data_IF_807809057526
#
_entry.id   IF_807809057526
#
_cell.length_a   1.000
_cell.length_b   1.000
_cell.length_c   1.000
_cell.angle_alpha   90.00
_cell.angle_beta   90.00
_cell.angle_gamma   90.00
#
_symmetry.space_group_name_H-M   'P 1'
#
loop_
_entity.id
_entity.type
_entity.pdbx_description
1 polymer ?
#
# COMPACT_ATOMS: atom_id res chain seq x y z
N UNK A 1 27.64 0.53 -3.38
CA UNK A 1 26.89 -0.26 -2.81
C UNK A 1 27.26 -0.46 -1.45
N UNK A 2 27.51 -1.28 -0.54
CA UNK A 2 27.82 -0.61 1.26
C UNK A 2 28.22 0.37 1.54
N UNK A 3 29.21 0.91 1.00
CA UNK A 3 30.08 2.20 1.23
C UNK A 3 29.17 3.64 0.81
N UNK A 4 27.80 3.68 0.27
CA UNK A 4 27.64 4.61 -0.21
C UNK A 4 25.95 4.85 1.25
N UNK A 5 25.61 4.32 2.02
CA UNK A 5 24.77 4.00 3.23
C UNK A 5 25.11 3.81 4.54
N UNK A 6 27.02 4.28 4.54
CA UNK A 6 27.91 4.21 6.18
C UNK A 6 26.95 3.03 6.96
N UNK A 7 26.88 1.91 6.33
CA UNK A 7 26.30 0.47 7.27
C UNK A 7 27.69 0.09 7.98
N UNK A 8 27.37 -0.34 9.12
CA UNK A 8 28.65 -0.86 10.05
C UNK A 8 29.58 -1.94 9.33
N UNK A 9 30.76 -1.97 10.02
CA UNK A 9 31.21 -2.67 9.35
C UNK A 9 31.29 -3.87 10.05
N UNK A 10 31.87 -5.52 9.49
CA UNK A 10 31.88 -6.56 9.94
C UNK A 10 30.29 -7.58 10.00
N UNK A 11 29.57 -6.77 8.99
CA UNK A 11 28.12 -7.11 8.72
C UNK A 11 28.01 -8.06 7.78
N UNK A 12 26.72 -9.15 7.87
CA UNK A 12 25.99 -9.89 6.44
C UNK A 12 24.91 -9.95 6.14
N UNK A 13 24.23 -8.90 4.99
CA UNK A 13 23.22 -8.46 4.99
C UNK A 13 22.63 -10.43 4.41
N UNK A 14 21.36 -10.30 4.68
CA UNK A 14 20.84 -11.73 4.66
C UNK A 14 19.43 -11.77 4.31
N UNK A 15 18.83 -10.46 4.47
CA UNK A 15 17.46 -9.72 3.63
C UNK A 15 17.35 -8.18 4.20
N UNK A 16 16.91 -7.90 3.25
CA UNK A 16 16.61 -6.59 3.09
C UNK A 16 15.91 -5.74 1.97
N UNK A 17 15.29 -4.52 1.79
CA UNK A 17 14.98 -3.92 0.70
C UNK A 17 14.97 -2.19 1.10
N UNK A 18 15.42 -1.21 -0.05
CA UNK A 18 15.31 -0.24 0.67
C UNK A 18 16.16 0.70 1.48
N UNK A 19 15.72 1.22 2.34
CA UNK A 19 16.49 1.39 3.57
C UNK A 19 16.72 0.53 4.49
N UNK A 20 16.04 -0.77 4.72
CA UNK A 20 15.85 -1.85 5.96
C UNK A 20 16.10 -3.10 5.61
N UNK A 21 17.38 -3.15 6.24
CA UNK A 21 17.77 -4.79 6.10
C UNK A 21 18.52 -5.64 8.00
N UNK A 22 17.80 -6.71 7.57
CA UNK A 22 18.11 -7.48 7.90
C UNK A 22 19.53 -8.25 8.08
N UNK A 23 20.68 -7.94 9.24
CA UNK A 23 21.94 -8.17 9.05
C UNK A 23 22.55 -9.25 10.07
N UNK A 24 23.66 -9.81 9.70
CA UNK A 24 24.56 -10.88 10.99
C UNK A 24 25.47 -9.41 11.09
N UNK A 25 25.71 -9.30 12.42
CA UNK A 25 26.45 -8.81 13.17
C UNK A 25 27.47 -9.44 13.79
N UNK A 26 28.67 -9.52 13.09
CA UNK A 26 30.43 -10.42 13.62
C UNK A 26 31.24 -9.69 14.50
N UNK A 27 30.46 -8.39 15.31
CA UNK A 27 30.92 -8.03 16.46
C UNK A 27 31.63 -8.82 17.56
N UNK A 28 31.09 -9.92 17.56
CA UNK A 28 31.36 -11.04 18.21
C UNK A 28 30.62 -12.38 17.98
N UNK A 29 31.15 -13.15 18.79
CA UNK A 29 30.41 -14.86 18.26
C UNK A 29 29.95 -15.04 19.58
N UNK A 30 28.66 -15.64 18.85
CA UNK A 30 28.06 -16.02 17.92
C UNK A 30 27.82 -14.78 17.51
N UNK A 31 27.44 -14.64 15.95
CA UNK A 31 27.29 -13.42 15.58
C UNK A 31 25.63 -13.02 15.44
N UNK A 32 25.07 -11.85 16.23
CA UNK A 32 23.69 -11.61 16.39
C UNK A 32 23.26 -11.29 15.07
N UNK A 33 22.05 -11.16 14.97
CA UNK A 33 21.04 -10.96 14.40
C UNK A 33 20.67 -9.34 14.40
N UNK A 34 20.60 -8.40 13.97
CA UNK A 34 19.96 -7.17 13.88
C UNK A 34 19.57 -6.43 12.71
N UNK A 35 18.63 -5.43 13.02
CA UNK A 35 17.80 -4.73 12.25
C UNK A 35 18.30 -3.24 12.07
N UNK A 36 18.32 -3.39 10.60
CA UNK A 36 18.89 -1.81 10.65
C UNK A 36 18.19 -0.76 9.63
N UNK A 37 17.38 0.40 10.06
CA UNK A 37 16.92 1.22 9.43
C UNK A 37 17.81 2.89 9.19
N UNK A 38 18.31 2.93 7.84
CA UNK A 38 19.10 3.76 7.53
C UNK A 38 18.57 5.52 7.60
N UNK A 39 16.91 5.44 7.32
CA UNK A 39 16.34 6.84 7.14
C UNK A 39 16.28 7.74 9.07
N UNK A 40 15.77 6.57 9.51
CA UNK A 40 15.77 7.27 11.43
C UNK A 40 17.59 6.70 12.41
N UNK A 41 18.20 5.99 11.34
CA UNK A 41 19.62 5.12 12.03
C UNK A 41 19.05 3.87 13.04
N UNK A 42 18.21 3.94 13.26
CA UNK A 42 17.93 2.65 13.96
C UNK A 42 18.77 1.30 14.37
N UNK A 43 19.23 0.62 15.01
CA UNK A 43 19.83 -0.74 15.04
C UNK A 43 19.29 -1.11 16.39
N UNK A 44 18.28 -2.25 15.95
CA UNK A 44 17.60 -3.31 16.92
C UNK A 44 18.04 -3.94 16.93
N UNK A 45 18.60 -4.84 18.06
CA UNK A 45 19.45 -6.48 18.61
C UNK A 45 17.72 -7.21 18.40
N UNK A 46 17.81 -8.48 17.00
CA UNK A 46 16.63 -8.93 16.87
C UNK A 46 16.74 -10.36 17.88
N UNK A 47 18.32 -10.88 17.65
CA UNK A 47 18.36 -12.42 18.39
C UNK A 47 20.12 -12.45 18.74
N UNK A 48 20.24 -13.07 19.73
CA UNK A 48 21.47 -13.58 20.29
C UNK A 48 22.12 -14.09 19.55
N UNK A 49 21.47 -15.50 18.36
CA UNK A 49 22.19 -15.73 17.50
C UNK A 49 21.54 -16.35 16.35
N UNK A 50 22.26 -16.27 14.89
CA UNK A 50 21.38 -16.94 14.11
C UNK A 50 20.02 -18.22 14.19
N UNK A 51 20.37 -18.99 14.72
CA UNK A 51 19.76 -20.19 15.33
C UNK A 51 18.61 -19.71 16.07
N UNK A 52 18.65 -19.04 16.68
CA UNK A 52 17.50 -18.23 18.34
C UNK A 52 16.67 -17.58 16.99
N UNK A 53 16.89 -16.49 15.83
CA UNK A 53 16.19 -16.06 15.12
C UNK A 53 15.40 -17.02 14.62
N UNK A 54 16.23 -17.87 13.23
CA UNK A 54 15.31 -18.99 12.98
C UNK A 54 14.19 -19.60 13.81
N UNK A 55 14.54 -19.83 14.80
CA UNK A 55 13.41 -20.73 16.12
C UNK A 55 12.08 -19.53 16.42
N UNK A 56 12.53 -18.39 16.27
CA UNK A 56 11.72 -17.59 16.63
C UNK A 56 10.44 -17.01 15.38
N UNK A 57 11.12 -17.10 13.78
CA UNK A 57 10.38 -17.72 12.85
C UNK A 57 9.15 -17.93 13.22
N UNK A 58 8.28 -17.40 13.09
CA UNK A 58 6.68 -18.33 12.98
C UNK A 58 6.34 -17.74 11.33
N UNK A 59 6.11 -19.31 10.47
CA UNK A 59 5.15 -18.75 9.68
C UNK A 59 3.77 -18.23 10.04
N UNK A 60 3.34 -17.29 10.09
CA UNK A 60 2.09 -16.33 10.18
C UNK A 60 1.74 -16.65 8.55
N UNK A 61 0.82 -18.25 8.89
CA UNK A 61 0.04 -17.80 7.98
C UNK A 61 -0.97 -16.43 7.67
N UNK A 62 -0.40 -15.97 6.73
CA UNK A 62 -1.76 -15.22 6.58
C UNK A 62 -3.21 -15.76 6.75
N UNK A 63 -3.28 -15.91 7.70
CA UNK A 63 -5.03 -16.33 7.93
C UNK A 63 -5.63 -15.72 7.80
N UNK A 64 -6.60 -15.68 6.58
CA UNK A 64 -7.31 -14.91 6.16
C UNK A 64 -8.11 -14.23 7.03
N UNK A 65 -8.37 -14.37 8.10
CA UNK A 65 -8.30 -13.66 9.53
C UNK A 65 -7.76 -12.23 9.48
N UNK A 66 -7.09 -11.38 8.87
CA UNK A 66 -7.68 -9.95 9.39
C UNK A 66 -8.89 -10.07 9.56
N UNK A 67 -8.96 -10.45 11.07
CA UNK A 67 -10.50 -9.44 11.33
C UNK A 67 -10.31 -8.33 10.22
N UNK A 68 -11.59 -8.85 9.32
CA UNK A 68 -12.13 -7.57 8.20
C UNK A 68 -12.68 -6.76 9.44
N UNK A 69 -12.04 -5.77 9.36
CA UNK A 69 -12.92 -5.17 10.24
C UNK A 69 -13.81 -4.58 9.24
N UNK A 70 -15.03 -5.01 9.33
CA UNK A 70 -15.95 -5.23 8.62
C UNK A 70 -17.08 -4.12 8.55
N UNK A 71 -16.15 -2.61 8.10
CA UNK A 71 -17.23 -1.30 8.17
C UNK A 71 -18.18 -1.82 7.72
N UNK A 72 -19.25 -1.29 8.25
CA UNK A 72 -20.55 -1.17 7.67
C UNK A 72 -20.64 -0.41 6.78
N UNK A 73 -21.55 -0.02 5.18
CA UNK A 73 -21.52 0.83 4.33
C UNK A 73 -21.62 2.08 5.08
N UNK A 74 -22.50 2.30 6.29
CA UNK A 74 -22.62 3.25 6.94
C UNK A 74 -21.45 4.17 7.34
N UNK A 75 -20.67 3.37 8.19
CA UNK A 75 -19.77 3.33 9.03
C UNK A 75 -18.39 3.89 7.70
N UNK A 76 -18.05 3.48 6.63
CA UNK A 76 -17.23 3.65 5.74
C UNK A 76 -17.94 4.74 4.96
N UNK A 77 -18.95 5.57 4.87
CA UNK A 77 -19.51 6.00 4.33
C UNK A 77 -19.38 7.75 5.16
N UNK A 78 -19.28 7.50 6.49
CA UNK A 78 -18.84 8.33 7.59
C UNK A 78 -17.46 8.52 7.43
N UNK A 79 -16.91 7.65 7.82
CA UNK A 79 -14.97 7.79 7.11
C UNK A 79 -14.86 8.65 6.45
N UNK A 80 -15.70 8.53 4.82
CA UNK A 80 -14.81 9.23 4.03
C UNK A 80 -15.61 10.60 3.63
N UNK A 81 -16.52 11.12 4.72
CA UNK A 81 -16.95 12.26 4.97
C UNK A 81 -15.67 12.98 5.63
N UNK A 82 -14.78 12.29 6.13
CA UNK A 82 -13.71 12.80 7.76
C UNK A 82 -12.57 13.05 6.97
N UNK A 83 -11.51 13.47 7.48
CA UNK A 83 -10.49 13.95 7.24
C UNK A 83 -8.96 13.34 8.09
N UNK A 84 -9.75 11.79 8.31
CA UNK A 84 -8.78 10.82 8.86
C UNK A 84 -8.08 9.87 7.71
N UNK A 85 -7.02 10.32 7.27
CA UNK A 85 -6.20 10.01 5.96
C UNK A 85 -5.92 8.49 5.85
N UNK A 86 -5.27 7.90 6.65
CA UNK A 86 -4.76 6.47 6.98
C UNK A 86 -6.14 5.80 6.88
N UNK A 87 -7.29 6.15 7.61
CA UNK A 87 -8.52 5.13 7.84
C UNK A 87 -9.53 5.51 7.23
N UNK A 88 -8.95 6.74 5.94
CA UNK A 88 -9.72 6.63 4.25
C UNK A 88 -9.28 5.53 3.50
N UNK A 89 -8.16 5.29 3.73
CA UNK A 89 -7.15 4.13 2.66
C UNK A 89 -7.24 3.26 3.30
N UNK A 90 -7.49 3.05 4.64
CA UNK A 90 -7.62 0.96 5.21
C UNK A 90 -8.82 0.82 4.50
N UNK A 91 -10.55 1.65 4.79
CA UNK A 91 -11.59 1.32 4.54
C UNK A 91 -11.86 1.63 3.37
N UNK A 92 -11.11 2.67 2.34
CA UNK A 92 -11.18 2.09 0.74
C UNK A 92 -10.29 0.87 0.49
N UNK A 93 -9.89 0.16 0.67
CA UNK A 93 -9.16 -0.83 0.32
C UNK A 93 -9.55 -2.03 0.69
N UNK A 94 -10.36 -1.62 1.78
CA UNK A 94 -11.20 -3.47 2.27
C UNK A 94 -12.40 -3.46 1.86
N UNK A 95 -12.57 -2.38 0.85
CA UNK A 95 -13.77 -2.49 0.09
C UNK A 95 -13.70 -2.39 -1.77
N UNK A 96 -12.64 -2.84 -1.97
CA UNK A 96 -11.81 -2.94 -3.37
C UNK A 96 -12.66 -4.24 -3.94
N UNK A 97 -13.10 -5.21 -3.32
CA UNK A 97 -13.76 -6.78 -3.99
C UNK A 97 -14.82 -6.73 -3.81
N UNK A 98 -15.72 -5.33 -3.42
CA UNK A 98 -17.05 -5.37 -2.53
C UNK A 98 -18.04 -5.86 -4.25
N UNK A 99 -18.70 -6.45 -4.13
CA UNK A 99 -20.19 -7.23 -5.09
C UNK A 99 -20.72 -5.25 -5.60
N UNK A 100 -20.88 -4.68 -4.37
CA UNK A 100 -21.68 -3.30 -4.70
C UNK A 100 -20.49 -2.43 -5.58
N UNK A 101 -20.19 -2.89 -6.93
CA UNK A 101 -19.18 -2.27 -7.53
C UNK A 101 -19.72 -0.39 -7.71
N UNK A 102 -21.52 -0.55 -8.40
CA UNK A 102 -21.79 1.20 -8.42
C UNK A 102 -21.36 1.86 -7.29
N UNK A 103 -21.91 1.26 -5.78
CA UNK A 103 -21.57 1.93 -4.86
C UNK A 103 -20.11 2.33 -4.46
N UNK A 104 -19.22 1.18 -4.70
CA UNK A 104 -17.78 1.15 -4.71
C UNK A 104 -17.11 2.63 -5.66
N UNK A 105 -17.40 2.30 -6.68
CA UNK A 105 -17.20 3.62 -7.60
C UNK A 105 -17.61 5.04 -7.11
N UNK A 106 -18.51 5.20 -6.92
CA UNK A 106 -19.30 6.26 -6.39
C UNK A 106 -18.51 7.19 -5.58
N UNK A 107 -17.79 6.38 -4.37
CA UNK A 107 -17.13 6.75 -3.23
C UNK A 107 -15.55 6.87 -3.54
N UNK A 108 -15.33 6.62 -4.52
CA UNK A 108 -14.25 6.62 -5.10
C UNK A 108 -14.12 7.92 -5.76
N UNK A 109 -15.02 7.90 -6.55
CA UNK A 109 -15.06 9.43 -7.12
C UNK A 109 -15.34 10.60 -6.28
N UNK A 110 -16.37 10.47 -5.47
CA UNK A 110 -16.25 11.88 -4.29
C UNK A 110 -14.60 12.22 -3.91
N UNK A 111 -13.81 10.93 -3.63
CA UNK A 111 -12.77 10.25 -3.04
C UNK A 111 -11.43 11.28 -3.95
N UNK A 112 -11.77 11.04 -5.48
CA UNK A 112 -10.85 12.18 -6.24
C UNK A 112 -10.48 13.55 -6.08
N UNK A 113 -11.52 14.37 -5.17
CA UNK A 113 -11.73 15.66 -4.87
C UNK A 113 -11.25 16.01 -3.62
N UNK A 114 -10.72 15.27 -2.95
CA UNK A 114 -9.84 14.93 -1.52
C UNK A 114 -9.20 15.95 -1.19
N UNK A 115 -8.88 16.52 -0.01
CA UNK A 115 -7.69 17.61 -0.06
C UNK A 115 -6.18 17.19 0.48
N UNK A 116 -6.23 15.85 0.75
CA UNK A 116 -5.14 15.35 1.19
C UNK A 116 -4.79 14.32 -0.05
N UNK A 117 -2.94 14.48 -0.26
CA UNK A 117 -2.92 13.60 -1.69
C UNK A 117 -2.72 12.07 -1.19
N UNK A 118 -2.50 11.52 -0.24
CA UNK A 118 -2.81 10.49 0.34
C UNK A 118 -4.29 9.42 -0.33
N UNK A 119 -4.73 10.10 0.41
CA UNK A 119 -6.24 9.34 -0.20
C UNK A 119 -6.44 9.59 -1.69
N UNK A 120 -6.06 10.44 -2.72
CA UNK A 120 -6.22 10.52 -3.91
C UNK A 120 -5.42 9.62 -4.36
N UNK A 121 -3.95 8.82 -3.82
CA UNK A 121 -3.37 8.08 -4.18
C UNK A 121 -3.67 6.75 -4.31
N UNK A 122 -4.51 6.46 -2.92
CA UNK A 122 -5.03 5.51 -2.80
C UNK A 122 -6.42 5.19 -4.06
N UNK A 123 -7.01 6.07 -4.03
CA UNK A 123 -8.08 6.02 -5.13
C UNK A 123 -7.34 5.76 -6.85
N UNK A 124 -5.99 6.79 -7.01
CA UNK A 124 -5.44 6.10 -8.39
C UNK A 124 -4.86 4.74 -8.23
N UNK A 125 -4.49 4.34 -7.27
CA UNK A 125 -3.62 2.58 -7.33
C UNK A 125 -5.13 1.92 -7.70
N UNK A 126 -6.30 1.80 -7.27
CA UNK A 126 -7.22 0.90 -7.08
C UNK A 126 -7.72 0.92 -8.52
N UNK A 127 -7.57 2.41 -9.16
CA UNK A 127 -7.91 2.62 -10.48
C UNK A 127 -7.08 2.13 -11.49
N UNK A 128 -5.73 2.08 -11.39
CA UNK A 128 -4.79 1.32 -12.24
C UNK A 128 -4.34 -0.42 -12.04
N UNK A 129 -5.16 -0.93 -10.72
CA UNK A 129 -4.67 -2.09 -10.83
C UNK A 129 -6.33 -2.89 -11.14
N UNK A 130 -7.27 -1.90 -10.79
CA UNK A 130 -9.38 -2.78 -11.13
C UNK A 130 -9.60 -2.36 -12.28
N UNK A 131 -9.02 -1.76 -13.15
CA UNK A 131 -9.69 -0.85 -14.12
C UNK A 131 -10.49 -2.40 -15.15
N UNK A 132 -9.48 -2.87 -15.37
CA UNK A 132 -9.90 -4.65 -16.18
C UNK A 132 -11.04 -4.83 -15.68
N UNK A 133 -11.39 -5.52 -14.64
CA UNK A 133 -12.12 -5.78 -12.99
C UNK A 133 -13.30 -4.84 -13.80
N UNK A 134 -13.32 -3.94 -13.36
CA UNK A 134 -14.47 -2.79 -13.48
C UNK A 134 -15.39 -2.99 -15.20
N UNK A 135 -13.94 -2.70 -16.08
CA UNK A 135 -14.96 -2.46 -17.45
C UNK A 135 -15.77 -4.24 -17.57
N UNK A 136 -14.96 -4.75 -17.42
CA UNK A 136 -15.93 -6.39 -17.54
C UNK A 136 -17.24 -6.51 -16.91
N UNK A 137 -17.05 -6.42 -15.43
CA UNK A 137 -18.01 -6.33 -14.24
C UNK A 137 -19.23 -5.67 -14.15
N UNK A 138 -18.53 -4.36 -14.75
CA UNK A 138 -19.95 -3.39 -14.37
C UNK A 138 -20.81 -3.45 -14.67
N UNK A 139 -22.32 -2.72 -14.48
CA UNK A 139 -23.76 -2.30 -15.30
C UNK A 139 -22.32 -0.76 -16.19
N UNK A 140 -23.50 -0.93 -16.94
CA UNK A 140 -23.34 0.04 -17.84
C UNK A 140 -23.08 2.07 -17.18
N UNK A 141 -24.10 2.21 -16.26
CA UNK A 141 -23.71 2.81 -15.20
C UNK A 141 -22.88 3.06 -14.43
N UNK A 142 -22.45 2.44 -14.10
CA UNK A 142 -21.04 2.39 -13.32
C UNK A 142 -19.94 2.67 -14.38
N UNK A 143 -19.91 2.53 -15.36
CA UNK A 143 -18.56 3.10 -16.91
C UNK A 143 -18.44 4.29 -16.49
N UNK A 144 -19.96 5.35 -16.88
CA UNK A 144 -19.85 6.68 -16.86
C UNK A 144 -18.93 7.07 -15.45
N UNK A 145 -19.41 6.63 -14.32
CA UNK A 145 -18.66 6.73 -13.13
C UNK A 145 -16.75 6.69 -12.82
N UNK A 146 -16.93 5.41 -13.38
CA UNK A 146 -15.43 5.16 -13.91
C UNK A 146 -14.48 5.98 -14.73
N UNK A 147 -15.25 6.57 -15.70
CA UNK A 147 -14.28 7.50 -16.42
C UNK A 147 -14.61 8.50 -16.07
N UNK A 148 -15.56 9.13 -15.16
CA UNK A 148 -15.39 10.34 -14.42
C UNK A 148 -14.17 10.21 -13.18
N UNK A 149 -13.63 9.11 -12.70
CA UNK A 149 -13.04 8.96 -11.84
C UNK A 149 -11.29 9.21 -12.46
N UNK A 150 -11.50 8.27 -13.80
CA UNK A 150 -10.08 8.75 -14.57
C UNK A 150 -10.20 10.18 -14.96
N UNK A 151 -11.11 10.51 -15.51
CA UNK A 151 -10.67 11.93 -15.97
C UNK A 151 -10.89 12.83 -14.94
N UNK A 152 -11.22 12.88 -13.78
CA UNK A 152 -10.88 13.63 -12.64
C UNK A 152 -9.14 13.62 -12.18
N UNK A 153 -9.03 12.41 -12.02
CA UNK A 153 -7.32 12.04 -11.29
C UNK A 153 -6.43 12.24 -12.84
N UNK A 154 -7.11 12.03 -13.94
CA UNK A 154 -6.17 12.83 -14.61
C UNK A 154 -5.86 13.96 -15.03
N UNK A 155 -6.46 15.06 -14.37
CA UNK A 155 -6.40 16.46 -13.84
C UNK A 155 -5.95 16.47 -12.58
N UNK A 156 -5.56 15.97 -11.68
CA UNK A 156 -5.09 15.86 -10.21
C UNK A 156 -3.56 16.63 -10.48
N UNK A 157 -3.82 17.34 -9.15
CA UNK A 157 -2.34 18.05 -9.15
C UNK A 157 -1.25 17.46 -9.21
N UNK A 158 -1.00 16.26 -8.53
CA UNK A 158 -0.03 15.61 -8.66
C UNK A 158 0.39 14.78 -9.99
N UNK A 159 1.58 15.26 -10.45
CA UNK A 159 2.03 14.77 -11.51
C UNK A 159 2.27 13.47 -11.58
N UNK A 160 2.28 12.46 -10.51
CA UNK A 160 2.00 11.15 -10.31
C UNK A 160 1.16 10.24 -10.75
N UNK A 161 -0.33 10.73 -10.04
CA UNK A 161 -1.47 10.50 -10.21
C UNK A 161 -1.99 10.89 -11.88
N UNK A 162 -1.50 11.65 -12.57
CA UNK A 162 -1.59 11.98 -13.73
C UNK A 162 -0.56 10.76 -14.92
N UNK A 163 0.08 10.60 -14.64
CA UNK A 163 1.23 9.97 -14.87
C UNK A 163 0.50 8.47 -15.50
N UNK A 164 0.14 7.87 -14.42
CA UNK A 164 -0.75 6.40 -13.68
C UNK A 164 -1.89 6.41 -15.16
N UNK A 165 -2.86 7.68 -14.86
CA UNK A 165 -3.83 7.65 -15.44
C UNK A 165 -3.78 7.72 -16.83
N UNK A 166 -2.49 8.30 -17.65
CA UNK A 166 -2.52 7.72 -18.98
C UNK A 166 -2.10 6.82 -19.17
N UNK A 167 -1.13 6.12 -18.53
CA UNK A 167 -1.27 4.37 -18.27
C UNK A 167 -2.23 3.73 -18.78
N UNK A 168 -3.06 4.27 -17.72
CA UNK A 168 -4.61 3.15 -17.54
C UNK A 168 -5.44 3.33 -18.93
N UNK A 169 -5.64 5.07 -19.62
CA UNK A 169 -6.19 4.99 -20.87
C UNK A 169 -5.19 4.83 -22.12
N UNK A 170 -4.05 4.69 -22.02
CA UNK A 170 -3.43 3.63 -22.99
C UNK A 170 -3.02 2.43 -23.17
N UNK A 171 -3.76 1.80 -21.96
CA UNK A 171 -3.74 0.27 -21.86
C UNK A 171 -5.28 -0.53 -22.18
N UNK A 172 -6.21 0.69 -22.02
CA UNK A 172 -8.07 0.47 -22.21
C UNK A 172 -8.19 1.21 -22.97
N UNK A 173 -7.62 2.38 -24.01
CA UNK A 173 -8.60 2.94 -25.10
C UNK A 173 -9.34 3.91 -24.52
N UNK A 174 -9.40 4.34 -23.29
CA UNK A 174 -10.37 5.48 -22.50
C UNK A 174 -9.91 6.61 -22.39
#
# INVERSE_FOLDING_TARGET
>A
MIKEWDLLQNILVFNGEGNAWFVLDYSSEPPHVIYIEADSKEVIKVAASFEEFLKKLTYKELSQEYEKDSWSKEEAETIFLGQEEFLIEEVLLSYQDTEDIEWYLAKLLQLTEHSSLLVREAVASVIGVKTEYFLYESPEPSLKILNGIINNLSRDKSKDIRREMKEVKEQYDL
#
